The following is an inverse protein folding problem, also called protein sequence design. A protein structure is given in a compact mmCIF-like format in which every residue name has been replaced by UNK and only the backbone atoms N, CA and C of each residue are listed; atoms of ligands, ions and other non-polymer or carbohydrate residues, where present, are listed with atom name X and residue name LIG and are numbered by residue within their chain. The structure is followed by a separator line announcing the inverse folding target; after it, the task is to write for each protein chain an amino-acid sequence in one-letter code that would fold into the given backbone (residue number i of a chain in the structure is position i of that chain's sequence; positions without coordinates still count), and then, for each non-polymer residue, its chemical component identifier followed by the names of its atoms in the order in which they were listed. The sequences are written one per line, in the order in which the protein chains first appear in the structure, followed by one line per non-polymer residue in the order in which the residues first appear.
data_IF_358770014904
#
_entry.id   IF_358770014904
#
_cell.length_a   1.000
_cell.length_b   1.000
_cell.length_c   1.000
_cell.angle_alpha   90.00
_cell.angle_beta   90.00
_cell.angle_gamma   90.00
#
_symmetry.space_group_name_H-M   'P 1'
#
loop_
_entity.id
_entity.type
_entity.pdbx_description
1 polymer ?
#
# COMPACT_ATOMS: atom_id res chain seq x y z
N UNK A 1 -1.12 -30.84 13.48
CA UNK A 1 -0.09 -30.66 13.47
C UNK A 1 0.92 -29.95 12.84
N UNK A 2 1.73 -29.11 13.19
CA UNK A 2 2.53 -28.01 11.55
C UNK A 2 4.02 -29.32 11.67
N UNK A 3 4.39 -29.13 10.42
CA UNK A 3 5.12 -30.15 9.93
C UNK A 3 6.81 -29.04 10.01
N UNK A 4 7.97 -29.60 11.00
CA UNK A 4 8.70 -29.14 11.43
C UNK A 4 8.23 -27.52 11.60
N UNK A 5 7.90 -27.26 12.33
CA UNK A 5 7.16 -25.78 13.10
C UNK A 5 7.35 -24.75 11.98
N UNK A 6 6.22 -25.13 10.74
CA UNK A 6 6.33 -24.99 9.65
C UNK A 6 7.17 -24.47 8.52
N UNK A 7 8.33 -25.12 8.49
CA UNK A 7 9.33 -24.58 7.37
C UNK A 7 9.20 -24.36 5.98
N UNK A 8 7.75 -25.50 5.86
CA UNK A 8 7.70 -25.13 4.49
C UNK A 8 6.30 -24.51 4.49
N UNK A 9 6.04 -23.58 4.81
CA UNK A 9 4.39 -22.73 5.01
C UNK A 9 5.11 -21.47 4.72
N UNK A 10 5.57 -21.28 3.53
CA UNK A 10 6.09 -19.90 3.37
C UNK A 10 5.30 -19.69 1.87
N UNK A 11 5.82 -18.77 1.41
CA UNK A 11 4.62 -17.70 -0.05
C UNK A 11 4.89 -18.89 -1.44
N UNK A 12 6.43 -19.00 -1.60
CA UNK A 12 6.68 -20.23 -2.56
C UNK A 12 6.32 -21.20 -2.55
N UNK A 13 5.84 -22.14 -1.23
CA UNK A 13 5.37 -23.59 -0.88
C UNK A 13 3.81 -23.28 -1.33
N UNK A 14 3.12 -22.11 -0.72
CA UNK A 14 1.89 -22.22 -1.20
C UNK A 14 1.65 -22.27 -2.66
N UNK A 15 2.26 -21.28 -3.38
CA UNK A 15 2.43 -21.34 -4.79
C UNK A 15 3.08 -23.09 -5.36
N UNK A 16 3.56 -23.33 -5.04
CA UNK A 16 4.12 -24.87 -5.78
C UNK A 16 3.07 -25.57 -5.08
N UNK A 17 2.42 -25.79 -3.99
CA UNK A 17 1.13 -26.69 -3.85
C UNK A 17 0.12 -25.92 -4.47
N UNK A 18 -0.79 -25.19 -4.62
CA UNK A 18 -1.65 -24.71 -5.37
C UNK A 18 -1.28 -25.23 -7.02
N UNK A 19 0.18 -25.45 -7.54
CA UNK A 19 0.78 -25.72 -8.67
C UNK A 19 0.55 -27.50 -8.87
N UNK A 20 0.14 -28.09 -7.38
CA UNK A 20 0.33 -30.06 -7.73
C UNK A 20 -0.97 -30.70 -8.25
N UNK A 21 -1.33 -31.68 -8.59
CA UNK A 21 -2.55 -32.14 -8.93
C UNK A 21 -3.39 -32.25 -8.21
N UNK A 22 -4.61 -32.31 -8.73
CA UNK A 22 -5.96 -32.01 -7.40
C UNK A 22 -6.17 -33.15 -6.82
N UNK A 23 -5.74 -34.46 -7.24
CA UNK A 23 -5.63 -35.76 -7.39
C UNK A 23 -5.17 -36.25 -5.65
N UNK A 24 -3.35 -34.73 -5.41
CA UNK A 24 -2.57 -34.84 -4.21
C UNK A 24 -3.47 -33.96 -3.46
N UNK A 25 -4.35 -32.68 -4.08
CA UNK A 25 -4.19 -31.77 -3.11
C UNK A 25 -5.70 -31.73 -2.24
N UNK A 26 -6.80 -32.56 -2.77
CA UNK A 26 -8.12 -32.68 -2.48
C UNK A 26 -8.03 -34.06 -1.46
N UNK A 27 -6.95 -34.74 -0.96
CA UNK A 27 -6.88 -36.04 0.26
C UNK A 27 -6.59 -35.20 1.04
N UNK A 28 -5.22 -34.09 0.97
CA UNK A 28 -4.35 -33.66 1.88
C UNK A 28 -5.65 -32.56 2.32
N UNK A 29 -6.00 -31.77 1.89
CA UNK A 29 -7.08 -30.54 2.46
C UNK A 29 -8.02 -31.41 3.14
N UNK A 30 -8.81 -32.55 2.55
CA UNK A 30 -10.10 -32.71 3.32
C UNK A 30 -9.49 -34.15 4.56
N UNK A 31 -7.65 -33.87 4.32
CA UNK A 31 -7.83 -34.86 5.89
C UNK A 31 -7.73 -34.18 6.79
N UNK A 32 -8.20 -32.50 6.81
CA UNK A 32 -8.40 -31.80 7.87
C UNK A 32 -9.98 -31.05 8.15
N UNK A 33 -10.60 -31.78 9.34
CA UNK A 33 -11.97 -31.52 9.62
C UNK A 33 -12.45 -30.22 9.08
N UNK A 34 -11.32 -29.29 9.89
CA UNK A 34 -11.80 -27.63 9.86
C UNK A 34 -12.20 -27.17 8.52
N UNK A 35 -11.28 -27.97 7.71
CA UNK A 35 -11.59 -27.35 5.72
C UNK A 35 -12.84 -28.01 5.23
N UNK A 36 -13.59 -28.61 6.10
CA UNK A 36 -14.68 -29.78 5.23
C UNK A 36 -16.02 -28.83 5.18
N UNK A 37 -15.95 -27.74 5.59
CA UNK A 37 -17.04 -26.70 5.04
C UNK A 37 -17.11 -26.24 4.02
N UNK A 38 -15.41 -25.33 4.24
CA UNK A 38 -14.88 -24.53 2.48
C UNK A 38 -14.62 -25.40 1.47
N UNK A 39 -14.71 -27.22 1.44
CA UNK A 39 -14.05 -27.55 1.06
C UNK A 39 -15.27 -28.70 0.18
N UNK A 40 -16.35 -28.59 0.98
CA UNK A 40 -17.50 -29.44 0.10
C UNK A 40 -18.23 -28.82 -1.04
N UNK A 41 -18.24 -27.60 -1.54
CA UNK A 41 -18.81 -27.47 -2.34
C UNK A 41 -17.48 -27.75 -3.63
N UNK A 42 -16.49 -27.85 -3.50
CA UNK A 42 -15.44 -27.97 -4.66
C UNK A 42 -15.11 -29.64 -4.24
N UNK A 43 -15.61 -30.02 -3.47
CA UNK A 43 -15.24 -31.86 -3.31
C UNK A 43 -16.68 -32.23 -4.52
N UNK A 44 -17.70 -31.45 -4.15
CA UNK A 44 -19.00 -32.11 -4.96
C UNK A 44 -18.68 -31.94 -6.34
N UNK A 45 -18.28 -30.73 -7.20
CA UNK A 45 -17.95 -30.33 -8.52
C UNK A 45 -16.76 -31.42 -8.68
N UNK A 46 -16.32 -31.81 -7.91
CA UNK A 46 -14.60 -32.99 -8.70
C UNK A 46 -15.47 -34.30 -8.55
N UNK A 47 -16.39 -34.58 -7.63
CA UNK A 47 -16.94 -36.27 -7.54
C UNK A 47 -18.03 -36.21 -8.78
N UNK A 48 -18.83 -35.12 -8.75
CA UNK A 48 -20.16 -34.33 -9.94
C UNK A 48 -19.55 -34.87 -10.87
N UNK A 49 -18.56 -34.67 -11.34
CA UNK A 49 -18.02 -34.99 -12.88
C UNK A 49 -17.83 -33.61 -13.63
N UNK A 50 -18.08 -32.19 -12.99
CA UNK A 50 -17.60 -31.08 -12.98
C UNK A 50 -16.95 -30.31 -12.97
N UNK A 51 -15.88 -30.83 -13.42
CA UNK A 51 -14.10 -31.04 -13.26
C UNK A 51 -13.89 -29.72 -13.76
N UNK A 52 -14.21 -29.67 -14.84
CA UNK A 52 -13.93 -28.63 -16.13
C UNK A 52 -14.58 -27.05 -15.63
N UNK A 53 -15.35 -26.65 -14.88
CA UNK A 53 -15.66 -25.81 -14.34
C UNK A 53 -15.00 -24.78 -12.52
N UNK A 54 -14.56 -26.38 -11.83
CA UNK A 54 -13.81 -26.19 -11.12
C UNK A 54 -12.42 -25.79 -11.54
N UNK A 55 -12.05 -26.50 -12.91
CA UNK A 55 -10.74 -25.87 -13.32
C UNK A 55 -10.57 -24.57 -13.56
N UNK A 56 -11.69 -24.16 -14.35
CA UNK A 56 -11.81 -22.58 -14.20
C UNK A 56 -11.88 -21.79 -13.52
N UNK A 57 -12.51 -21.92 -12.28
CA UNK A 57 -11.98 -21.31 -11.38
C UNK A 57 -10.68 -20.91 -10.53
N UNK A 58 -10.41 -22.13 -10.32
CA UNK A 58 -8.80 -22.51 -10.14
C UNK A 58 -7.94 -21.75 -10.84
N UNK A 59 -7.85 -22.29 -12.13
CA UNK A 59 -7.37 -21.68 -13.01
C UNK A 59 -7.19 -19.69 -12.99
N UNK A 60 -8.01 -19.10 -12.82
CA UNK A 60 -8.19 -17.68 -12.60
C UNK A 60 -7.41 -17.49 -11.32
N UNK A 61 -7.42 -18.23 -10.35
CA UNK A 61 -6.09 -18.08 -9.10
C UNK A 61 -4.86 -18.20 -9.38
N UNK A 62 -4.60 -19.28 -10.31
CA UNK A 62 -3.11 -20.12 -10.45
C UNK A 62 -2.58 -19.39 -11.58
N UNK A 63 -3.32 -19.03 -12.50
CA UNK A 63 -2.57 -18.55 -13.45
C UNK A 63 -1.47 -16.94 -12.89
N UNK A 64 -2.08 -15.66 -12.33
CA UNK A 64 -1.91 -15.04 -12.05
C UNK A 64 -0.72 -15.35 -10.95
N UNK A 65 -0.27 -15.98 -9.92
CA UNK A 65 0.07 -16.43 -9.16
C UNK A 65 1.38 -16.94 -9.52
N UNK A 66 0.94 -18.39 -10.69
CA UNK A 66 2.27 -18.69 -11.56
C UNK A 66 2.99 -17.40 -12.59
N UNK A 67 2.51 -16.75 -12.70
CA UNK A 67 3.41 -15.23 -13.21
C UNK A 67 4.49 -14.88 -12.25
N UNK A 68 4.46 -15.15 -11.48
CA UNK A 68 5.56 -14.71 -10.20
C UNK A 68 6.32 -15.41 -10.06
N UNK A 69 6.23 -16.87 -10.31
CA UNK A 69 7.57 -17.66 -9.84
C UNK A 69 8.57 -17.01 -10.26
N UNK A 70 9.56 -16.91 -10.28
CA UNK A 70 11.30 -16.54 -10.16
C UNK A 70 12.20 -16.91 -9.30
N UNK A 71 13.21 -17.18 -9.56
CA UNK A 71 14.19 -17.61 -8.48
C UNK A 71 14.26 -16.69 -7.53
N UNK A 72 14.48 -15.20 -8.09
CA UNK A 72 14.91 -14.10 -7.39
C UNK A 72 13.62 -14.03 -6.10
N UNK A 73 12.20 -14.01 -6.61
CA UNK A 73 11.46 -14.26 -6.07
C UNK A 73 11.38 -14.95 -4.62
N UNK A 74 11.54 -16.51 -5.43
CA UNK A 74 11.18 -17.58 -3.92
C UNK A 74 12.28 -16.93 -2.84
N UNK A 75 13.81 -17.00 -3.89
CA UNK A 75 14.88 -16.68 -3.09
C UNK A 75 14.34 -15.71 -1.23
N UNK A 76 13.69 -14.83 -2.05
CA UNK A 76 13.35 -13.34 -1.02
C UNK A 76 12.32 -13.58 -0.14
N UNK A 77 11.48 -15.09 -0.89
CA UNK A 77 9.85 -14.58 0.01
C UNK A 77 10.05 -16.13 0.71
N UNK A 78 11.30 -16.86 0.81
CA UNK A 78 11.70 -18.38 1.69
C UNK A 78 12.85 -18.31 2.43
N UNK A 79 13.33 -17.48 2.74
CA UNK A 79 14.16 -17.27 3.49
C UNK A 79 13.81 -16.51 5.22
N UNK A 80 14.35 -17.12 6.02
CA UNK A 80 13.97 -17.12 7.37
C UNK A 80 14.98 -15.21 7.88
N UNK A 81 16.07 -15.27 7.06
CA UNK A 81 16.71 -14.51 7.80
C UNK A 81 16.74 -13.06 8.28
N UNK A 82 15.22 -12.33 8.00
CA UNK A 82 14.66 -11.41 7.93
C UNK A 82 13.39 -10.70 8.64
N UNK A 83 12.87 -10.63 9.66
CA UNK A 83 11.49 -9.67 9.97
C UNK A 83 11.20 -8.79 9.78
N UNK A 84 10.06 -8.79 9.64
CA UNK A 84 9.01 -7.71 9.07
C UNK A 84 9.17 -6.52 10.38
N UNK A 85 9.12 -7.04 11.48
CA UNK A 85 8.82 -6.19 12.88
C UNK A 85 10.45 -4.77 12.75
N UNK A 86 10.27 -3.70 12.04
CA UNK A 86 11.32 -3.14 11.51
C UNK A 86 11.69 -2.41 12.73
N UNK A 87 10.54 -2.15 13.82
CA UNK A 87 10.78 -1.40 14.70
C UNK A 87 10.85 -2.00 16.53
N UNK A 88 11.69 -2.94 16.35
CA UNK A 88 11.77 -4.50 17.42
C UNK A 88 12.62 -3.74 18.46
N UNK A 89 12.42 -3.68 19.69
CA UNK A 89 13.46 -2.87 20.68
C UNK A 89 15.04 -3.67 20.73
N UNK A 90 14.72 -4.81 20.60
CA UNK A 90 15.64 -6.35 20.78
C UNK A 90 16.44 -6.18 19.39
N UNK A 91 16.13 -5.97 18.36
CA UNK A 91 16.45 -6.41 16.94
C UNK A 91 15.84 -4.97 16.03
N UNK A 92 16.51 -4.08 15.94
CA UNK A 92 15.64 -2.45 15.52
C UNK A 92 16.52 -3.30 14.00
N UNK A 93 15.50 -2.54 12.63
CA UNK A 93 16.10 -2.60 11.14
C UNK A 93 15.44 -1.91 10.37
N UNK A 94 16.42 -1.56 9.21
CA UNK A 94 15.92 -0.90 8.16
C UNK A 94 15.84 -1.30 6.98
N UNK A 95 14.53 -1.40 6.66
CA UNK A 95 13.85 -1.77 5.39
C UNK A 95 13.78 -0.89 4.72
N UNK A 96 14.34 -1.38 2.97
CA UNK A 96 14.02 -0.06 2.08
C UNK A 96 13.41 -1.50 0.64
N UNK A 97 12.16 -1.02 -0.02
CA UNK A 97 11.76 -1.46 -1.00
C UNK A 97 11.74 -0.83 -1.71
N UNK A 98 12.61 -1.60 -3.03
CA UNK A 98 12.76 -0.71 -4.20
C UNK A 98 11.87 -1.36 -5.56
N UNK A 99 10.94 -0.93 -6.00
CA UNK A 99 10.06 -1.18 -7.30
C UNK A 99 10.58 -1.25 -8.33
N UNK A 100 10.28 -2.41 -9.56
CA UNK A 100 10.67 -2.17 -10.86
C UNK A 100 9.51 -1.42 -11.68
N UNK A 101 9.17 -0.46 -12.11
CA UNK A 101 8.30 -0.34 -13.19
C UNK A 101 7.77 -1.59 -13.97
N UNK A 102 9.16 -1.92 -15.29
CA UNK A 102 8.61 -2.86 -16.29
C UNK A 102 8.13 -3.91 -15.26
N UNK A 103 8.04 -4.53 -13.97
CA UNK A 103 8.25 -5.55 -13.23
C UNK A 103 6.63 -5.34 -12.24
N UNK A 104 6.10 -4.17 -12.62
CA UNK A 104 4.80 -3.93 -11.44
C UNK A 104 3.81 -5.24 -11.12
N UNK A 105 3.45 -5.19 -12.10
CA UNK A 105 2.36 -6.44 -12.15
C UNK A 105 2.86 -7.45 -11.79
N UNK A 106 3.95 -8.05 -11.70
CA UNK A 106 4.67 -9.20 -11.53
C UNK A 106 4.84 -9.34 -9.84
N UNK A 107 5.76 -8.29 -9.19
CA UNK A 107 5.61 -8.29 -7.98
C UNK A 107 5.03 -7.53 -6.81
N UNK A 108 3.71 -6.85 -7.38
CA UNK A 108 2.43 -6.03 -6.92
C UNK A 108 1.84 -7.46 -5.66
N UNK A 109 1.85 -8.53 -6.11
CA UNK A 109 0.98 -9.48 -5.00
C UNK A 109 2.50 -9.52 -3.55
N UNK A 110 3.52 -10.10 -3.87
CA UNK A 110 4.69 -9.80 -3.38
C UNK A 110 5.01 -8.42 -2.27
N UNK A 111 4.97 -7.45 -2.63
CA UNK A 111 5.23 -6.67 -2.11
C UNK A 111 3.59 -5.96 -1.53
N UNK A 112 2.36 -6.73 -1.92
CA UNK A 112 1.54 -6.17 -1.44
C UNK A 112 1.28 -6.87 0.32
N UNK A 113 1.82 -8.65 0.00
CA UNK A 113 1.90 -9.21 1.26
C UNK A 113 3.01 -8.64 2.33
N UNK A 114 3.91 -7.75 2.16
CA UNK A 114 5.08 -7.27 2.99
C UNK A 114 4.04 -6.08 3.66
N UNK A 115 3.55 -5.17 2.71
CA UNK A 115 3.18 -4.02 3.04
C UNK A 115 2.12 -4.02 4.01
N UNK A 116 1.07 -5.64 3.69
CA UNK A 116 -0.22 -5.68 4.70
C UNK A 116 0.69 -5.70 6.16
N UNK A 117 1.78 -7.30 5.87
CA UNK A 117 2.41 -7.65 7.12
C UNK A 117 2.90 -6.75 8.13
N UNK A 118 3.88 -5.68 7.40
CA UNK A 118 4.96 -4.76 7.75
C UNK A 118 3.52 -3.48 8.76
N UNK A 119 2.38 -3.50 8.21
CA UNK A 119 1.88 -2.33 8.32
C UNK A 119 0.96 -2.80 10.00
N UNK A 120 1.07 -3.89 10.20
CA UNK A 120 0.30 -4.99 11.54
C UNK A 120 1.42 -4.82 12.57
N UNK A 121 2.58 -4.99 12.23
CA UNK A 121 3.85 -5.44 13.07
C UNK A 121 4.38 -4.23 13.43
N UNK A 122 4.60 -3.42 12.75
CA UNK A 122 4.75 -1.45 13.26
C UNK A 122 3.77 -0.84 14.29
N UNK A 123 2.45 -1.39 14.14
CA UNK A 123 1.45 -0.42 14.77
C UNK A 123 1.31 -1.47 16.00
N UNK A 124 1.83 -1.71 16.72
CA UNK A 124 2.12 -2.28 18.09
C UNK A 124 2.68 -1.04 19.10
N UNK A 125 2.08 -1.31 20.70
CA UNK A 125 2.34 -0.63 21.61
C UNK A 125 3.76 -0.98 22.17
N UNK A 126 4.47 -0.33 22.63
CA UNK A 126 5.61 -0.76 23.38
C UNK A 126 6.96 -0.89 22.55
N UNK A 127 6.74 -0.52 21.50
CA UNK A 127 7.75 -0.60 20.36
C UNK A 127 8.80 0.74 20.18
N UNK A 128 10.08 0.22 19.28
CA UNK A 128 10.55 1.63 19.39
C UNK A 128 9.96 2.68 18.12
N UNK A 129 10.42 3.90 18.19
CA UNK A 129 9.33 5.30 17.36
C UNK A 129 10.05 4.81 15.77
N UNK A 130 9.22 4.76 14.78
CA UNK A 130 9.44 4.35 13.67
C UNK A 130 8.90 5.17 12.87
N UNK A 131 9.35 5.01 11.13
CA UNK A 131 8.68 6.05 10.39
C UNK A 131 8.46 4.86 8.76
N UNK A 132 7.19 5.12 8.50
CA UNK A 132 7.08 4.35 6.82
C UNK A 132 7.00 5.61 5.71
N UNK A 133 8.15 5.10 5.47
CA UNK A 133 8.01 6.70 3.70
C UNK A 133 7.61 6.18 2.76
N UNK A 134 7.17 6.60 1.98
CA UNK A 134 6.23 6.24 0.78
C UNK A 134 6.71 7.22 -0.21
N UNK A 135 7.71 7.32 -1.23
CA UNK A 135 7.76 8.09 -2.61
C UNK A 135 6.59 8.50 -3.19
N UNK A 136 6.21 7.38 -4.16
CA UNK A 136 4.85 7.26 -4.88
C UNK A 136 4.03 6.35 -4.60
N UNK A 137 2.86 6.87 -4.11
CA UNK A 137 1.98 6.17 -3.22
C UNK A 137 1.04 5.57 -4.46
N UNK A 138 0.78 5.98 -5.26
CA UNK A 138 -0.14 5.50 -6.39
C UNK A 138 0.63 4.37 -6.82
N UNK A 139 2.17 4.16 -6.81
CA UNK A 139 2.79 2.94 -7.51
C UNK A 139 2.98 1.45 -6.64
N UNK A 140 2.51 1.30 -5.66
CA UNK A 140 1.82 0.59 -4.84
C UNK A 140 0.45 0.26 -4.01
N UNK A 141 -0.13 -0.70 -4.23
CA UNK A 141 -1.56 -0.52 -3.66
C UNK A 141 -1.03 -0.72 -2.02
N UNK A 142 -1.42 -0.01 -0.77
CA UNK A 142 -1.33 -0.23 0.83
C UNK A 142 -2.22 -0.71 1.12
N UNK A 143 -2.69 -1.40 1.16
CA UNK A 143 -3.97 -2.13 2.28
C UNK A 143 -3.29 -1.62 3.62
N UNK A 144 -4.72 -0.89 4.24
CA UNK A 144 -4.95 -0.62 5.49
C UNK A 144 -4.26 0.29 5.97
N UNK A 145 -3.87 1.28 4.75
CA UNK A 145 -3.27 2.35 4.85
C UNK A 145 -3.91 3.52 5.75
N UNK A 146 -5.52 3.33 5.67
CA UNK A 146 -6.37 4.42 6.65
C UNK A 146 -6.52 4.08 7.78
N UNK A 147 -5.76 2.60 8.50
CA UNK A 147 -5.91 2.44 9.52
C UNK A 147 -4.38 2.66 10.04
N UNK A 148 -3.43 2.08 9.38
CA UNK A 148 -2.10 2.81 9.72
C UNK A 148 -2.25 4.63 10.59
N UNK A 149 -2.68 5.32 9.14
CA UNK A 149 -2.67 6.88 9.24
C UNK A 149 -3.67 7.18 10.59
N UNK A 150 -4.60 6.57 10.85
CA UNK A 150 -5.15 6.49 12.01
C UNK A 150 -4.84 6.22 13.36
N UNK A 151 -4.36 5.13 13.60
CA UNK A 151 -3.44 4.69 15.12
C UNK A 151 -2.04 5.18 15.22
N UNK A 152 -1.65 5.23 14.09
CA UNK A 152 -0.08 5.26 13.86
C UNK A 152 0.49 6.28 14.95
N UNK A 153 0.41 7.44 15.20
CA UNK A 153 0.54 8.04 16.41
C UNK A 153 0.41 7.91 17.71
N UNK A 154 -0.28 6.90 18.04
CA UNK A 154 -0.43 6.33 19.44
C UNK A 154 0.72 5.24 19.74
N UNK A 155 1.06 4.81 18.49
CA UNK A 155 2.11 3.57 18.44
C UNK A 155 3.72 4.50 18.11
N UNK A 156 3.69 5.93 18.13
CA UNK A 156 4.72 6.58 17.83
C UNK A 156 5.44 6.06 16.38
N UNK A 157 4.55 5.61 15.42
CA UNK A 157 5.16 5.78 14.13
C UNK A 157 4.52 7.16 12.91
N UNK A 158 5.37 7.29 12.49
CA UNK A 158 5.50 8.61 11.47
C UNK A 158 5.50 8.65 9.68
N UNK A 159 4.09 8.88 9.34
CA UNK A 159 3.88 8.21 8.01
C UNK A 159 3.94 9.61 7.11
N UNK A 160 5.32 9.61 6.44
CA UNK A 160 5.19 10.40 4.96
C UNK A 160 4.85 9.76 3.81
N UNK A 161 4.10 10.37 3.14
CA UNK A 161 3.78 9.86 1.67
C UNK A 161 3.45 11.05 0.81
N UNK A 162 4.35 10.71 -0.45
CA UNK A 162 4.34 11.52 -1.52
C UNK A 162 3.44 11.08 -2.66
N UNK A 163 3.06 11.98 -3.62
CA UNK A 163 2.12 11.56 -4.51
C UNK A 163 2.05 13.02 -5.33
N UNK A 164 1.61 12.71 -6.68
CA UNK A 164 1.89 13.89 -7.72
C UNK A 164 0.42 14.77 -7.90
N UNK A 165 -0.12 13.76 -7.69
CA UNK A 165 -1.60 14.85 -7.22
C UNK A 165 -2.88 14.16 -6.99
N UNK A 166 -3.78 14.75 -5.88
CA UNK A 166 -5.16 14.26 -5.82
C UNK A 166 -5.86 13.61 -6.57
N UNK A 167 -6.06 13.73 -7.73
CA UNK A 167 -6.91 13.21 -8.89
C UNK A 167 -6.29 11.66 -9.22
N UNK A 168 -4.89 11.00 -8.85
CA UNK A 168 -3.95 10.25 -8.96
C UNK A 168 -4.58 9.23 -7.70
N UNK A 169 -4.27 10.10 -6.46
CA UNK A 169 -4.56 9.62 -5.03
C UNK A 169 -6.07 9.00 -5.32
N UNK A 170 -7.44 9.55 -5.57
CA UNK A 170 -8.12 9.22 -6.01
C UNK A 170 -8.90 8.07 -6.90
N UNK A 171 -8.04 8.23 -7.96
CA UNK A 171 -8.18 7.10 -9.38
C UNK A 171 -7.98 5.83 -8.51
N UNK A 172 -6.61 5.49 -7.40
CA UNK A 172 -5.98 4.11 -7.42
C UNK A 172 -6.45 4.27 -6.72
N UNK A 173 -6.98 4.68 -5.17
CA UNK A 173 -7.45 4.73 -4.11
C UNK A 173 -8.86 4.29 -3.80
N UNK A 174 -9.42 5.19 -4.27
CA UNK A 174 -10.82 5.38 -4.49
C UNK A 174 -10.97 6.41 -3.62
N UNK A 175 -12.47 7.00 -3.69
CA UNK A 175 -12.36 8.32 -3.21
C UNK A 175 -12.68 8.47 -1.31
N UNK A 176 -12.84 7.06 -1.38
CA UNK A 176 -12.92 6.99 0.46
C UNK A 176 -12.00 7.26 0.80
N UNK A 177 -10.98 6.48 0.93
CA UNK A 177 -9.49 6.23 1.33
C UNK A 177 -8.71 7.63 0.64
N UNK A 178 -9.16 8.30 -0.37
CA UNK A 178 -8.06 9.46 -0.66
C UNK A 178 -8.49 10.30 -0.47
N UNK A 179 -9.65 10.52 0.54
CA UNK A 179 -10.25 11.48 1.59
C UNK A 179 -9.76 11.34 3.20
N UNK A 180 -9.47 10.20 3.06
CA UNK A 180 -9.07 9.72 4.71
C UNK A 180 -7.50 10.11 4.58
N UNK A 181 -7.02 10.14 3.33
CA UNK A 181 -5.34 10.92 3.08
C UNK A 181 -5.25 12.26 3.62
N UNK A 182 -6.45 12.88 2.57
CA UNK A 182 -6.57 14.43 2.63
C UNK A 182 -6.90 15.02 3.72
N UNK A 183 -7.56 14.06 4.68
CA UNK A 183 -8.21 14.84 5.70
C UNK A 183 -7.27 14.57 6.93
N UNK A 184 -6.79 13.56 7.20
CA UNK A 184 -6.03 13.05 8.18
C UNK A 184 -4.72 13.22 8.62
N UNK A 185 -4.29 13.94 7.43
CA UNK A 185 -2.45 14.25 7.43
C UNK A 185 -2.54 15.51 7.30
N UNK A 186 -1.95 15.94 8.82
CA UNK A 186 -1.93 16.93 9.42
C UNK A 186 -0.55 17.69 8.67
N UNK A 187 0.32 17.67 8.35
CA UNK A 187 1.26 18.14 7.46
C UNK A 187 1.35 18.13 6.04
N UNK A 188 1.25 18.90 5.23
CA UNK A 188 1.35 19.24 3.96
C UNK A 188 2.40 20.12 3.68
N UNK A 189 3.55 19.35 2.93
CA UNK A 189 4.18 19.97 1.79
C UNK A 189 3.66 19.79 0.39
N UNK A 190 3.63 21.11 -0.30
CA UNK A 190 3.38 20.87 -1.57
C UNK A 190 3.91 22.00 -2.70
N UNK A 191 5.09 21.18 -4.05
CA UNK A 191 5.48 21.58 -4.48
C UNK A 191 4.13 22.57 -5.68
N UNK A 192 4.71 23.11 -6.71
CA UNK A 192 4.07 23.46 -7.89
C UNK A 192 2.69 22.00 -8.49
N UNK A 193 1.57 23.15 -7.86
CA UNK A 193 -0.14 21.84 -8.37
C UNK A 193 -0.92 23.01 -9.16
N UNK A 194 -1.53 22.75 -9.90
CA UNK A 194 -2.38 22.63 -11.13
C UNK A 194 -4.22 22.54 -10.39
N UNK A 195 -5.01 23.10 -10.85
CA UNK A 195 -5.99 22.88 -11.37
C UNK A 195 -7.10 22.64 -10.12
N UNK A 196 -7.94 21.59 -9.13
CA UNK A 196 -8.48 21.28 -8.30
C UNK A 196 -7.22 21.04 -7.21
N UNK A 197 -6.41 20.10 -7.15
CA UNK A 197 -5.44 20.23 -5.84
C UNK A 197 -5.03 21.60 -5.61
N UNK A 198 -4.52 22.57 -6.43
CA UNK A 198 -4.41 23.97 -5.95
C UNK A 198 -5.22 24.66 -5.41
N UNK A 199 -6.78 24.42 -5.47
CA UNK A 199 -7.67 24.94 -4.90
C UNK A 199 -8.19 24.30 -3.83
N UNK A 200 -7.79 23.21 -3.15
CA UNK A 200 -7.93 22.81 -2.17
C UNK A 200 -6.94 22.72 -1.46
N UNK A 201 -5.81 23.15 -1.76
CA UNK A 201 -4.86 23.49 -0.93
C UNK A 201 -4.62 24.65 -0.91
N UNK A 202 -5.10 25.69 -1.35
CA UNK A 202 -5.23 27.52 -1.36
C UNK A 202 -5.94 27.33 -0.13
N UNK A 203 -7.70 26.62 -0.24
CA UNK A 203 -8.01 26.64 0.73
C UNK A 203 -7.96 26.50 2.17
N UNK A 204 -6.96 25.23 2.09
CA UNK A 204 -6.41 25.10 3.11
C UNK A 204 -5.29 25.42 4.04
N UNK A 205 -4.51 26.65 3.29
CA UNK A 205 -3.51 27.06 3.47
C UNK A 205 -4.08 28.43 4.13
N UNK A 206 -5.09 28.45 3.93
CA UNK A 206 -5.86 30.01 4.49
C UNK A 206 -5.51 30.96 3.30
N UNK A 207 -5.86 32.53 3.47
CA UNK A 207 -5.52 33.70 2.88
C UNK A 207 -5.03 34.70 4.11
N UNK A 208 -3.64 34.98 4.07
CA UNK A 208 -2.91 35.62 4.42
C UNK A 208 -3.57 37.17 4.54
N UNK A 209 -4.39 38.18 5.38
CA UNK A 209 -4.73 39.49 5.36
C UNK A 209 -4.28 40.18 4.96
N UNK A 210 -3.42 40.90 3.99
CA UNK A 210 -2.43 41.97 3.81
C UNK A 210 -3.40 42.93 4.14
N UNK A 211 -2.87 43.74 5.33
CA UNK A 211 -2.80 45.40 5.18
C UNK A 211 -2.88 46.14 3.91
N UNK A 212 -4.03 46.48 3.29
CA UNK A 212 -3.35 47.19 1.71
C UNK A 212 -3.71 49.25 2.36
N UNK A 213 -2.21 49.24 1.86
CA UNK A 213 -1.72 50.98 1.64
C UNK A 213 -2.68 51.26 0.57
N UNK A 214 -3.48 52.13 0.18
CA UNK A 214 -3.33 52.75 -0.89
C UNK A 214 -2.93 54.07 -0.71
N UNK A 215 -2.05 54.25 -1.39
CA UNK A 215 -1.37 55.62 -1.58
C UNK A 215 -1.72 56.16 -3.01
N UNK A 216 -2.60 56.87 -3.04
CA UNK A 216 -2.92 57.84 -3.77
C UNK A 216 -1.82 58.87 -3.55
N UNK A 217 -1.06 59.01 -5.13
CA UNK A 217 0.02 60.34 -5.36
C UNK A 217 -0.36 61.37 -6.03
N UNK A 218 -1.02 62.02 -5.83
CA UNK A 218 -1.43 63.61 -5.80
C UNK A 218 0.07 64.11 -6.71
N UNK A 219 0.11 64.05 -8.31
CA UNK A 219 1.09 64.74 -8.48
C UNK A 219 0.70 66.65 -8.26
N UNK A 220 1.67 67.24 -7.61
CA UNK A 220 1.11 68.50 -7.36
C UNK A 220 1.44 69.38 -8.80
N UNK A 221 0.54 70.62 -8.96
CA UNK A 221 0.86 71.00 -10.09
C UNK A 221 2.02 71.37 -10.60
N UNK A 222 2.53 71.46 -11.66
CA UNK A 222 3.88 71.88 -11.96
C UNK A 222 4.12 73.17 -11.94
N UNK A 223 4.82 73.83 -11.65
CA UNK A 223 4.84 75.53 -11.54
C UNK A 223 5.01 75.98 -12.84
N UNK A 224 4.44 77.39 -13.05
CA UNK A 224 4.41 78.06 -14.14
C UNK A 224 5.90 78.01 -14.79
N UNK A 225 6.20 77.19 -15.84
CA UNK A 225 7.55 77.78 -17.12
C UNK A 225 7.70 79.26 -16.90
N UNK A 226 8.52 79.93 -16.38
CA UNK A 226 8.94 81.15 -16.71
C UNK A 226 9.94 81.42 -17.56
N UNK A 227 9.51 81.66 -18.75
CA UNK A 227 9.79 82.04 -20.27
C UNK A 227 10.98 82.92 -20.20
N UNK A 228 12.05 82.86 -21.00
CA UNK A 228 13.46 83.67 -21.00
C UNK A 228 12.88 84.92 -21.72
#
# INVERSE_FOLDING_TARGET
RIYQDGKYCTFPHAIEFLNKRYEDIFPILTSYPDLENYLSPFMDAWLGGAADQLMGQIASAKIPLSRMISPQLYWVMSGDEFTLDINNPNDPKILVVGNNPDRQNIYGAALGLYNSRIVKLINKKEQLKSSVIIDELPTIYFKGLDNLIATARSNKVAVLLGFQDFSQLKRDYGDKEAAVVMNTVGNIFSGQVVGDTAKTLSDRFGKVLQKRQSMTINQPPSLPKWIA
#
